data_IF_657111949172
#
_entry.id   IF_657111949172
#
_cell.length_a   1.000
_cell.length_b   1.000
_cell.length_c   1.000
_cell.angle_alpha   90.00
_cell.angle_beta   90.00
_cell.angle_gamma   90.00
#
_symmetry.space_group_name_H-M   'P 1'
#
loop_
_entity.id
_entity.type
_entity.pdbx_description
1 polymer ?
#
# COMPACT_ATOMS: atom_id res chain seq x y z
N UNK A 1 22.53 8.58 0.77
CA UNK A 1 23.19 8.30 2.37
C UNK A 1 22.57 9.46 3.17
N UNK A 2 21.35 9.27 3.80
CA UNK A 2 20.91 10.11 4.75
C UNK A 2 21.06 9.96 6.45
N UNK A 3 22.39 10.31 6.86
CA UNK A 3 22.54 10.40 8.28
C UNK A 3 20.79 10.33 8.86
N UNK A 4 20.74 9.56 9.82
CA UNK A 4 19.17 9.29 10.31
C UNK A 4 19.72 10.39 11.65
N UNK A 5 19.14 11.01 11.94
CA UNK A 5 19.03 11.39 13.36
C UNK A 5 18.94 10.28 14.07
N UNK A 6 19.53 10.56 15.31
CA UNK A 6 19.50 9.99 17.07
C UNK A 6 17.94 10.15 17.43
N UNK A 7 17.07 11.19 17.02
CA UNK A 7 15.90 11.11 17.12
C UNK A 7 14.62 9.96 16.99
N UNK A 8 14.96 10.14 15.68
CA UNK A 8 14.54 9.11 14.32
C UNK A 8 14.45 7.81 14.63
N UNK A 9 15.63 7.25 14.80
CA UNK A 9 15.85 5.88 15.25
C UNK A 9 15.11 5.50 16.38
N UNK A 10 15.15 6.50 17.68
CA UNK A 10 14.73 6.38 18.67
C UNK A 10 12.79 6.37 18.38
N UNK A 11 12.34 6.55 17.86
CA UNK A 11 10.57 6.81 17.02
C UNK A 11 10.69 5.50 16.38
N UNK A 12 11.34 4.61 15.87
CA UNK A 12 11.42 3.47 14.84
C UNK A 12 11.26 2.61 16.08
N UNK A 13 12.34 2.59 16.80
CA UNK A 13 12.04 1.19 18.39
C UNK A 13 11.39 1.58 18.37
N UNK A 14 10.35 2.31 19.16
CA UNK A 14 9.19 2.93 19.56
C UNK A 14 8.01 2.23 18.72
N UNK A 15 7.83 2.40 17.51
CA UNK A 15 6.95 2.28 16.49
C UNK A 15 6.75 0.68 15.87
N UNK A 16 8.27 -0.22 16.40
CA UNK A 16 8.52 -1.42 16.38
C UNK A 16 8.67 -1.74 17.54
N UNK A 17 7.97 -1.39 18.85
CA UNK A 17 7.90 -1.75 20.05
C UNK A 17 9.50 -2.65 20.49
N UNK A 18 10.58 -2.46 20.21
CA UNK A 18 11.52 -2.74 20.49
C UNK A 18 12.54 -1.98 22.03
N UNK A 19 11.40 -2.62 22.74
CA UNK A 19 11.65 -1.60 23.98
C UNK A 19 13.03 -2.18 25.08
N UNK A 20 13.35 -3.14 24.73
CA UNK A 20 14.64 -3.71 25.14
C UNK A 20 16.06 -3.25 24.75
N UNK A 21 15.78 -2.51 23.43
CA UNK A 21 16.88 -2.03 22.14
C UNK A 21 16.87 -0.56 22.59
N UNK A 22 15.84 0.01 23.17
CA UNK A 22 15.35 1.40 23.85
C UNK A 22 15.81 2.14 24.86
N UNK A 23 16.12 0.41 25.73
CA UNK A 23 16.37 0.47 27.49
C UNK A 23 17.96 1.06 27.04
N UNK A 24 18.92 -0.08 26.23
CA UNK A 24 19.96 -0.03 26.10
C UNK A 24 20.37 0.76 25.15
N UNK A 25 19.14 2.33 24.80
CA UNK A 25 19.94 3.29 23.45
C UNK A 25 21.50 3.73 23.28
N UNK A 26 21.70 4.41 24.99
CA UNK A 26 23.12 4.67 25.16
C UNK A 26 24.24 3.70 24.52
N UNK A 27 23.92 2.68 24.64
CA UNK A 27 25.06 1.46 24.00
C UNK A 27 25.28 0.97 23.04
N UNK A 28 23.76 0.97 22.06
CA UNK A 28 23.27 0.91 21.30
C UNK A 28 23.48 1.88 19.68
N UNK A 29 23.46 3.37 20.34
CA UNK A 29 23.25 4.48 19.58
C UNK A 29 24.57 4.56 18.36
N UNK A 30 25.86 3.97 18.76
CA UNK A 30 26.86 4.53 18.36
C UNK A 30 27.04 2.79 17.05
N UNK A 31 26.22 1.56 17.44
CA UNK A 31 26.81 0.28 16.30
C UNK A 31 25.87 0.45 15.03
N UNK A 32 26.46 0.14 13.94
CA UNK A 32 26.06 0.42 12.76
C UNK A 32 25.45 -0.51 12.47
N UNK A 33 25.30 -1.60 13.03
CA UNK A 33 24.24 -2.85 12.61
C UNK A 33 22.68 -2.62 13.07
N UNK A 34 22.47 -1.96 14.02
CA UNK A 34 21.62 -1.53 14.31
C UNK A 34 20.54 -0.80 13.66
N UNK A 35 20.80 0.05 12.75
CA UNK A 35 20.36 0.66 11.60
C UNK A 35 19.63 -0.91 10.18
N UNK A 36 20.38 -1.64 9.60
CA UNK A 36 20.24 -2.91 9.45
C UNK A 36 18.99 -3.94 10.43
N UNK A 37 19.21 -3.99 11.52
CA UNK A 37 18.19 -5.07 12.05
C UNK A 37 17.12 -3.94 11.88
N UNK A 38 16.76 -2.73 12.32
CA UNK A 38 15.51 -1.77 12.17
C UNK A 38 15.05 -2.48 10.55
N UNK A 39 16.05 -2.06 9.62
CA UNK A 39 15.27 -2.07 8.42
C UNK A 39 14.97 -3.75 8.56
N UNK A 40 15.23 -4.84 8.87
CA UNK A 40 14.98 -5.96 8.55
C UNK A 40 13.86 -6.22 9.07
N UNK A 41 13.19 -5.47 11.00
CA UNK A 41 12.54 -6.12 11.43
C UNK A 41 11.20 -5.23 10.51
N UNK A 42 10.98 -4.18 10.12
CA UNK A 42 10.71 -2.86 9.40
C UNK A 42 10.00 -4.16 8.02
N UNK A 43 10.78 -4.43 7.29
CA UNK A 43 10.18 -5.43 6.03
C UNK A 43 9.68 -6.54 6.50
N UNK A 44 10.06 -7.20 7.97
CA UNK A 44 9.45 -9.26 8.20
C UNK A 44 8.15 -8.54 8.55
N UNK A 45 7.75 -7.14 9.10
CA UNK A 45 6.62 -7.03 9.79
C UNK A 45 5.33 -6.57 8.62
N UNK A 46 5.89 -6.02 7.68
CA UNK A 46 5.55 -5.59 6.32
C UNK A 46 4.86 -6.80 5.66
N UNK A 47 6.19 -7.39 5.77
CA UNK A 47 5.59 -9.03 4.76
C UNK A 47 4.35 -9.54 5.47
N UNK A 48 4.64 -9.98 6.61
CA UNK A 48 3.96 -10.69 7.61
C UNK A 48 2.28 -9.93 7.70
N UNK A 49 2.31 -8.20 7.24
CA UNK A 49 0.88 -7.74 7.58
C UNK A 49 0.29 -8.24 6.15
N UNK A 50 1.19 -8.00 5.18
CA UNK A 50 0.84 -8.04 3.80
C UNK A 50 0.36 -10.13 3.75
N UNK A 51 1.23 -10.96 4.02
CA UNK A 51 0.68 -12.25 4.11
C UNK A 51 -0.73 -12.04 4.78
N UNK A 52 -0.71 -11.80 6.18
CA UNK A 52 -2.36 -11.83 6.87
C UNK A 52 -3.05 -11.41 6.07
N UNK A 53 -3.18 -10.18 5.84
CA UNK A 53 -4.24 -9.50 4.98
C UNK A 53 -4.95 -10.45 3.96
N UNK A 54 -3.45 -10.50 3.19
CA UNK A 54 -4.41 -11.99 1.64
C UNK A 54 -4.62 -13.10 2.26
N UNK A 55 -4.21 -13.90 3.84
CA UNK A 55 -4.99 -14.39 4.18
C UNK A 55 -6.48 -14.42 4.69
N UNK A 56 -6.50 -13.30 5.68
CA UNK A 56 -7.38 -12.59 5.58
C UNK A 56 -8.74 -12.14 4.69
N UNK A 57 -8.25 -12.02 2.95
CA UNK A 57 -8.91 -11.36 2.36
C UNK A 57 -9.72 -12.13 0.91
N UNK A 58 -9.78 -13.90 1.52
CA UNK A 58 -9.82 -14.72 0.65
C UNK A 58 -9.80 -14.44 -0.77
N UNK A 59 -9.17 -13.76 -1.04
CA UNK A 59 -8.26 -14.44 -2.67
C UNK A 59 -7.86 -14.92 -2.86
N UNK A 60 -7.94 -16.21 -3.74
CA UNK A 60 -7.16 -17.92 -3.93
C UNK A 60 -5.82 -17.19 -4.35
N UNK A 61 -5.45 -16.41 -5.18
CA UNK A 61 -4.53 -16.05 -5.88
C UNK A 61 -4.32 -15.00 -6.24
N UNK A 62 -3.30 -14.03 -4.76
CA UNK A 62 -2.86 -12.52 -5.42
C UNK A 62 -1.34 -12.61 -6.25
N UNK A 63 -1.31 -12.93 -7.56
CA UNK A 63 0.01 -12.91 -8.09
C UNK A 63 0.97 -11.20 -8.24
N UNK A 64 1.21 -10.63 -7.22
CA UNK A 64 1.75 -9.32 -6.89
C UNK A 64 2.64 -9.14 -8.86
N UNK A 65 2.70 -7.65 -8.97
CA UNK A 65 3.34 -7.75 -10.20
C UNK A 65 5.01 -8.29 -10.04
N UNK A 66 5.52 -8.19 -8.68
CA UNK A 66 7.01 -8.79 -7.89
C UNK A 66 6.84 -10.10 -8.17
N UNK A 67 5.98 -11.28 -8.39
CA UNK A 67 6.29 -12.59 -8.85
C UNK A 67 5.65 -13.17 -10.11
N UNK A 68 5.52 -11.53 -10.86
CA UNK A 68 5.94 -12.06 -12.42
C UNK A 68 7.27 -12.79 -12.82
N UNK A 69 7.21 -13.72 -13.74
CA UNK A 69 8.41 -14.36 -13.71
C UNK A 69 9.18 -13.35 -14.74
N UNK A 70 10.38 -12.57 -14.46
CA UNK A 70 10.61 -11.87 -15.55
C UNK A 70 11.99 -12.34 -16.32
N UNK A 71 12.37 -13.90 -16.34
CA UNK A 71 13.14 -14.56 -17.18
C UNK A 71 12.54 -14.45 -18.69
N UNK A 72 11.53 -14.35 -18.82
CA UNK A 72 10.47 -14.35 -20.16
C UNK A 72 9.47 -13.27 -20.00
N UNK A 73 9.93 -11.95 -21.02
CA UNK A 73 10.99 -12.06 -22.06
C UNK A 73 12.74 -11.18 -22.44
N UNK A 74 13.23 -11.76 -22.81
CA UNK A 74 14.85 -10.94 -22.40
C UNK A 74 14.82 -10.04 -23.32
N UNK A 75 13.89 -9.16 -24.03
CA UNK A 75 13.76 -7.59 -24.42
C UNK A 75 12.99 -6.53 -24.17
N UNK A 76 13.15 -6.90 -22.78
CA UNK A 76 12.47 -5.19 -21.92
C UNK A 76 13.15 -4.89 -21.73
N UNK A 77 13.35 -3.23 -22.08
CA UNK A 77 14.05 -2.32 -21.40
C UNK A 77 13.19 -1.97 -20.09
N UNK A 78 13.84 -1.73 -19.12
CA UNK A 78 12.55 -1.88 -17.61
C UNK A 78 12.58 -0.06 -17.25
N UNK A 79 13.48 0.49 -17.91
CA UNK A 79 13.15 2.21 -17.66
C UNK A 79 12.19 2.53 -18.61
N UNK A 80 12.30 2.11 -19.67
CA UNK A 80 11.07 2.27 -20.67
C UNK A 80 9.91 1.46 -20.24
N UNK A 81 9.86 0.56 -19.42
CA UNK A 81 8.40 -0.40 -19.03
C UNK A 81 8.61 0.82 -17.71
N UNK A 82 8.71 0.87 -17.16
CA UNK A 82 8.59 1.86 -16.06
C UNK A 82 7.68 3.33 -16.70
N UNK A 83 8.15 3.78 -17.64
CA UNK A 83 7.92 4.93 -18.63
C UNK A 83 6.32 4.21 -19.62
N UNK A 84 6.45 3.24 -19.76
CA UNK A 84 5.48 2.49 -20.32
C UNK A 84 4.24 2.20 -19.37
N UNK A 85 4.64 2.04 -18.84
CA UNK A 85 3.53 1.56 -17.14
C UNK A 85 2.77 2.16 -16.56
N UNK A 86 3.32 3.56 -16.74
CA UNK A 86 2.01 5.06 -16.29
C UNK A 86 0.91 4.99 -17.48
N UNK A 87 1.53 5.05 -18.64
CA UNK A 87 0.47 5.57 -19.65
C UNK A 87 -0.36 4.16 -20.32
N UNK A 88 0.26 3.23 -19.88
CA UNK A 88 -0.62 2.10 -20.85
C UNK A 88 -1.64 1.28 -19.93
N UNK A 89 -1.72 1.40 -18.23
CA UNK A 89 -2.73 1.09 -17.67
C UNK A 89 -3.64 1.81 -17.62
N UNK A 90 -4.03 3.60 -17.83
CA UNK A 90 -5.29 3.76 -18.40
C UNK A 90 -5.85 3.84 -19.21
N UNK A 91 -5.00 3.61 -20.54
CA UNK A 91 -5.70 2.77 -21.87
C UNK A 91 -5.69 1.58 -21.54
N UNK A 92 -5.79 0.44 -20.76
CA UNK A 92 -6.55 -0.52 -20.74
C UNK A 92 -7.36 -0.56 -19.33
N UNK A 93 -7.73 0.17 -18.52
CA UNK A 93 -8.58 0.72 -17.87
C UNK A 93 -9.24 1.23 -19.07
N UNK A 94 -9.26 2.05 -19.92
CA UNK A 94 -10.01 2.85 -21.31
C UNK A 94 -10.84 1.70 -21.90
N UNK A 95 -10.03 0.98 -22.10
CA UNK A 95 -10.54 0.03 -23.05
C UNK A 95 -11.40 -1.16 -22.34
N UNK A 96 -11.62 -1.16 -21.18
CA UNK A 96 -12.25 -1.91 -20.06
C UNK A 96 -13.57 -1.12 -20.05
N UNK A 97 -13.56 0.03 -19.44
CA UNK A 97 -14.51 1.05 -19.68
C UNK A 97 -15.44 1.05 -20.34
N UNK A 98 -14.59 1.39 -21.74
CA UNK A 98 -15.09 1.36 -23.00
C UNK A 98 -16.18 0.20 -24.10
N UNK A 99 -15.73 -0.69 -23.22
CA UNK A 99 -16.81 -2.22 -23.67
C UNK A 99 -17.46 -2.51 -22.87
N UNK A 100 -17.50 -2.10 -21.70
CA UNK A 100 -18.96 -1.90 -21.19
C UNK A 100 -19.68 -0.88 -20.99
N UNK A 101 -19.58 0.14 -21.10
CA UNK A 101 -20.31 1.15 -21.31
C UNK A 101 -20.80 1.13 -22.81
N UNK A 102 -20.09 0.91 -23.74
CA UNK A 102 -20.86 -0.14 -25.39
C UNK A 102 -21.83 -0.55 -25.02
N UNK A 103 -21.12 -2.23 -24.00
CA UNK A 103 -22.11 -3.47 -23.78
C UNK A 103 -23.16 -3.14 -22.95
N UNK A 104 -23.39 -1.89 -22.27
CA UNK A 104 -24.53 -1.11 -21.32
C UNK A 104 -24.42 -2.06 -20.31
N UNK A 105 -23.12 -3.12 -19.73
CA UNK A 105 -22.97 -3.35 -18.77
C UNK A 105 -22.77 -2.69 -17.26
N UNK A 106 -23.30 -3.30 -16.51
CA UNK A 106 -22.80 -2.09 -15.35
C UNK A 106 -21.35 -2.36 -14.17
N UNK A 107 -20.54 -2.02 -14.21
CA UNK A 107 -19.39 -1.37 -13.62
C UNK A 107 -19.57 -0.51 -11.83
N UNK A 108 -19.04 -1.51 -10.87
CA UNK A 108 -18.59 -0.87 -9.78
C UNK A 108 -16.67 -0.69 -9.56
N UNK A 109 -16.32 0.70 -9.41
CA UNK A 109 -15.56 1.28 -8.86
C UNK A 109 -15.34 1.52 -7.43
N UNK A 110 -14.25 1.35 -6.53
CA UNK A 110 -14.00 2.14 -5.66
C UNK A 110 -12.49 2.67 -6.25
N UNK A 111 -12.24 4.00 -5.56
CA UNK A 111 -11.29 5.16 -5.61
C UNK A 111 -11.48 5.72 -4.54
N UNK A 112 -10.27 5.77 -3.91
CA UNK A 112 -9.80 6.71 -2.69
C UNK A 112 -9.31 8.15 -3.18
N UNK A 113 -9.20 8.49 -4.47
CA UNK A 113 -9.21 9.52 -5.71
C UNK A 113 -10.00 10.00 -6.30
N UNK A 114 -10.74 11.38 -5.97
CA UNK A 114 -11.80 12.33 -6.94
C UNK A 114 -11.51 12.03 -8.47
N UNK A 115 -12.29 11.90 -9.05
CA UNK A 115 -12.30 12.25 -10.72
C UNK A 115 -11.27 12.82 -11.06
N UNK A 116 -11.45 14.13 -10.44
CA UNK A 116 -10.64 15.45 -10.80
C UNK A 116 -8.82 15.20 -10.76
N UNK A 117 -8.78 14.52 -9.89
CA UNK A 117 -7.26 14.10 -9.32
C UNK A 117 -6.69 13.27 -10.18
N UNK A 118 -7.23 12.41 -11.60
CA UNK A 118 -7.35 11.26 -12.13
C UNK A 118 -6.46 11.72 -12.96
N UNK A 119 -5.83 12.86 -13.69
CA UNK A 119 -4.48 13.34 -14.05
C UNK A 119 -3.38 12.97 -13.55
N UNK A 120 -3.45 13.30 -12.23
CA UNK A 120 -2.83 12.93 -11.18
C UNK A 120 -1.97 11.24 -11.08
N UNK A 121 -2.92 11.17 -11.30
CA UNK A 121 -3.12 8.91 -11.01
C UNK A 121 -1.98 8.47 -12.16
N UNK A 122 -3.24 9.30 -13.19
CA UNK A 122 -1.94 9.19 -14.48
C UNK A 122 -1.77 9.89 -15.94
N UNK A 123 -0.59 10.42 -15.01
CA UNK A 123 -0.31 11.96 -15.62
C UNK A 123 0.32 12.34 -17.21
N UNK A 124 0.82 10.98 -17.79
CA UNK A 124 0.66 10.45 -19.08
C UNK A 124 -0.52 10.01 -20.18
N UNK A 125 -1.38 10.22 -19.56
CA UNK A 125 -2.21 9.55 -20.41
C UNK A 125 -3.77 10.38 -21.26
N UNK A 126 -3.49 10.20 -22.57
CA UNK A 126 -4.51 11.30 -23.01
C UNK A 126 -5.51 10.87 -22.90
N UNK A 127 -6.57 9.52 -22.61
CA UNK A 127 -7.27 8.82 -22.48
C UNK A 127 -8.10 9.24 -21.09
N UNK A 128 -7.54 9.82 -20.11
CA UNK A 128 -8.05 9.90 -19.05
C UNK A 128 -9.63 11.12 -18.67
N UNK A 129 -9.80 11.75 -19.83
CA UNK A 129 -10.74 12.56 -19.60
C UNK A 129 -12.18 11.75 -20.41
N UNK A 130 -11.87 11.31 -21.38
CA UNK A 130 -12.70 10.17 -22.12
C UNK A 130 -13.27 9.29 -20.98
N UNK A 131 -11.85 8.65 -20.50
CA UNK A 131 -12.68 7.85 -19.25
C UNK A 131 -13.30 8.05 -18.10
N UNK A 132 -12.84 9.34 -17.75
CA UNK A 132 -14.05 9.67 -16.63
C UNK A 132 -15.59 10.20 -17.23
N UNK A 133 -15.03 11.20 -18.60
CA UNK A 133 -16.30 11.33 -19.05
C UNK A 133 -17.72 9.72 -18.92
N UNK A 134 -16.71 8.42 -19.26
CA UNK A 134 -17.73 7.31 -19.90
C UNK A 134 -17.90 6.69 -18.73
N UNK A 135 -17.30 6.88 -17.02
CA UNK A 135 -17.24 6.39 -16.32
C UNK A 135 -18.85 7.29 -15.42
N UNK A 136 -18.82 8.75 -15.41
CA UNK A 136 -19.56 9.55 -14.68
C UNK A 136 -20.93 9.85 -15.79
N UNK A 137 -21.32 9.41 -16.91
CA UNK A 137 -21.94 9.78 -17.85
C UNK A 137 -23.11 8.74 -17.35
N UNK A 138 -23.16 7.64 -16.61
CA UNK A 138 -24.25 6.78 -16.04
C UNK A 138 -23.53 5.98 -14.91
N UNK A 139 -22.96 7.04 -14.08
CA UNK A 139 -22.49 6.50 -12.93
C UNK A 139 -23.43 7.16 -11.53
N UNK A 140 -23.77 6.38 -10.83
CA UNK A 140 -24.17 6.36 -9.37
C UNK A 140 -22.95 7.10 -8.36
N UNK A 141 -22.54 8.18 -8.12
CA UNK A 141 -21.52 8.53 -7.44
C UNK A 141 -21.89 8.27 -5.81
N UNK A 142 -21.09 7.67 -4.56
CA UNK A 142 -20.97 7.19 -3.70
C UNK A 142 -19.99 7.84 -2.91
N UNK A 143 -20.11 8.96 -2.23
CA UNK A 143 -18.76 9.12 -1.54
C UNK A 143 -19.45 8.60 -0.05
N UNK A 144 -17.80 8.12 0.02
CA UNK A 144 -17.76 7.36 1.54
C UNK A 144 -16.74 8.06 2.85
N UNK A 145 -17.28 9.64 3.27
CA UNK A 145 -16.76 9.79 4.68
C UNK A 145 -16.86 9.07 5.97
N UNK A 146 -16.27 8.08 6.25
CA UNK A 146 -15.84 7.47 7.29
C UNK A 146 -14.31 6.70 7.83
N UNK A 147 -14.58 7.22 9.25
CA UNK A 147 -13.28 6.46 9.77
C UNK A 147 -12.88 5.16 9.53
N UNK A 148 -11.33 5.32 9.22
CA UNK A 148 -10.79 3.80 8.63
C UNK A 148 -11.33 2.54 9.30
N UNK A 149 -12.17 1.72 9.12
CA UNK A 149 -12.50 0.66 9.80
C UNK A 149 -10.92 -0.16 10.07
N UNK A 150 -10.06 -0.26 9.44
CA UNK A 150 -8.45 -0.93 9.77
C UNK A 150 -8.42 -0.06 11.36
N UNK A 151 -8.22 1.28 11.05
CA UNK A 151 -7.63 2.14 12.26
C UNK A 151 -8.63 1.52 13.31
N UNK A 152 -10.04 1.69 12.97
CA UNK A 152 -10.75 1.30 14.86
C UNK A 152 -10.51 -0.23 14.74
N UNK A 153 -9.94 -1.27 14.10
CA UNK A 153 -9.70 -2.72 14.50
C UNK A 153 -8.44 -2.29 14.93
N UNK A 154 -7.52 -1.71 14.72
CA UNK A 154 -5.93 -1.89 15.26
C UNK A 154 -5.97 -1.05 16.86
N UNK A 155 -7.01 0.42 17.05
CA UNK A 155 -7.44 1.29 18.16
C UNK A 155 -7.94 -0.42 18.80
N UNK A 156 -8.81 -1.01 18.24
CA UNK A 156 -9.92 -2.30 19.66
C UNK A 156 -8.75 -3.56 20.05
N UNK A 157 -8.10 -3.91 18.80
CA UNK A 157 -7.05 -4.88 19.27
C UNK A 157 -5.59 -4.29 19.85
N UNK A 158 -5.08 -3.18 20.00
CA UNK A 158 -4.58 -2.85 21.00
C UNK A 158 -5.02 -2.45 22.36
N UNK A 159 -6.12 -1.97 22.25
CA UNK A 159 -7.26 -1.89 23.53
C UNK A 159 -7.02 -3.30 24.58
N UNK A 160 -7.46 -4.73 23.35
CA UNK A 160 -7.48 -5.68 24.27
C UNK A 160 -5.70 -6.26 24.74
N UNK A 161 -4.75 -6.31 23.65
CA UNK A 161 -3.20 -6.47 24.49
C UNK A 161 -3.06 -5.51 25.32
N UNK A 162 -3.39 -4.64 25.36
CA UNK A 162 -3.30 -3.44 26.52
C UNK A 162 -3.87 -4.08 28.18
N UNK A 163 -5.31 -4.81 27.82
CA UNK A 163 -5.76 -5.03 28.68
C UNK A 163 -5.38 -6.57 29.87
N UNK A 164 -4.41 -6.94 28.25
CA UNK A 164 -4.33 -8.63 28.97
C UNK A 164 -2.79 -8.29 29.54
N UNK A 165 -1.78 -7.49 29.02
CA UNK A 165 -0.97 -6.93 29.96
C UNK A 165 -0.96 -6.73 31.41
N UNK A 166 -1.81 -5.92 31.72
CA UNK A 166 -2.07 -5.39 33.08
C UNK A 166 -2.66 -6.80 33.55
N UNK A 167 -3.34 -7.26 33.03
CA UNK A 167 -3.64 -8.65 34.10
C UNK A 167 -2.66 -9.76 34.17
N UNK A 168 -1.88 -9.75 33.51
CA UNK A 168 -0.68 -10.74 33.80
C UNK A 168 0.38 -10.27 34.63
N UNK A 169 0.44 -8.92 35.74
CA UNK A 169 1.39 -7.95 36.02
C UNK A 169 1.20 -8.21 37.55
N UNK A 170 -0.42 -8.59 37.71
CA UNK A 170 -1.20 -8.62 38.98
C UNK A 170 -0.60 -10.43 39.73
#
# INVERSE_FOLDING_TARGET
MTDLTPTETKDRLKSLGLFGLLACWEQLADKPWLREVLAIEERERHKRSLERRLKNSRVAAFKPMTDFDSSWPKKIDREAVDDLYDSRYADLLFEVVTRRYDAQKPLLLSTNKAFADWGQVFPHAACVVTLVDRLVHRAEVIEIEAESYRLKEAKELNATRTKQRRTKKH
#
